data_IF_130969529541
#
_entry.id   IF_130969529541
#
_cell.length_a   1.000
_cell.length_b   1.000
_cell.length_c   1.000
_cell.angle_alpha   90.00
_cell.angle_beta   90.00
_cell.angle_gamma   90.00
#
_symmetry.space_group_name_H-M   'P 1'
#
loop_
_entity.id
_entity.type
_entity.pdbx_description
1 polymer ?
#
# COMPACT_ATOMS: atom_id res chain seq x y z
N UNK A 1 -1.58 -23.27 5.52
CA UNK A 1 -0.04 -22.65 5.13
C UNK A 1 -0.22 -21.61 4.47
N UNK A 2 -0.57 -20.52 5.15
CA UNK A 2 -0.73 -19.21 4.52
C UNK A 2 0.13 -18.39 3.88
N UNK A 3 -0.09 -18.24 2.68
CA UNK A 3 1.44 -17.57 1.67
C UNK A 3 1.78 -16.08 2.51
N UNK A 4 3.40 -16.82 2.72
CA UNK A 4 4.45 -16.02 3.21
C UNK A 4 4.31 -14.32 3.04
N UNK A 5 2.99 -13.94 1.75
CA UNK A 5 3.18 -12.59 1.38
C UNK A 5 2.62 -11.54 2.54
N UNK A 6 1.60 -12.37 3.52
CA UNK A 6 0.86 -11.51 4.55
C UNK A 6 2.09 -10.71 5.93
N UNK A 7 3.28 -11.78 5.74
CA UNK A 7 4.12 -11.26 6.93
C UNK A 7 5.19 -10.85 6.70
N UNK A 8 5.24 -10.02 5.36
CA UNK A 8 5.93 -9.44 4.71
C UNK A 8 6.01 -7.74 4.50
N UNK A 9 4.92 -6.90 5.36
CA UNK A 9 5.04 -5.84 5.18
C UNK A 9 5.65 -5.37 6.81
N UNK A 10 6.75 -4.64 6.50
CA UNK A 10 7.88 -4.44 8.05
C UNK A 10 7.01 -3.31 8.15
N UNK A 11 7.50 -3.13 9.91
CA UNK A 11 6.91 -1.79 10.29
C UNK A 11 7.57 -0.69 9.47
N UNK A 12 6.97 0.19 9.13
CA UNK A 12 7.68 1.11 7.82
C UNK A 12 5.98 2.27 7.05
N UNK A 13 6.69 3.40 7.39
CA UNK A 13 5.69 4.47 6.22
C UNK A 13 6.13 4.08 5.00
N UNK A 14 5.43 3.72 3.53
CA UNK A 14 5.70 3.61 3.05
C UNK A 14 5.19 4.88 1.57
N UNK A 15 5.77 4.70 0.42
CA UNK A 15 5.40 6.43 0.00
C UNK A 15 5.17 6.21 -1.80
N UNK A 16 4.51 6.73 -2.10
CA UNK A 16 4.67 6.20 -3.57
C UNK A 16 3.94 7.86 -4.56
N UNK A 17 4.01 8.15 -5.79
CA UNK A 17 3.96 9.61 -6.55
C UNK A 17 2.82 8.66 -7.40
N UNK A 18 1.32 9.07 -7.07
CA UNK A 18 0.10 8.40 -7.59
C UNK A 18 -0.57 10.19 -8.40
N UNK A 19 -0.71 9.81 -9.41
CA UNK A 19 -1.68 10.89 -10.11
C UNK A 19 -0.85 12.55 -9.49
N UNK A 20 0.50 12.44 -9.33
CA UNK A 20 1.11 13.95 -9.38
C UNK A 20 0.66 14.25 -7.68
N UNK A 21 0.22 13.34 -6.85
CA UNK A 21 0.50 13.71 -5.38
C UNK A 21 0.85 12.12 -4.80
N UNK A 22 1.67 12.61 -3.93
CA UNK A 22 2.19 11.11 -3.00
C UNK A 22 0.73 10.92 -1.92
N UNK A 23 1.36 9.35 -2.36
CA UNK A 23 0.25 8.39 -1.47
C UNK A 23 0.84 8.25 -0.29
N UNK A 24 0.93 8.09 0.86
CA UNK A 24 1.17 7.34 2.38
C UNK A 24 0.46 6.24 2.51
N UNK A 25 1.03 5.39 3.04
CA UNK A 25 0.75 4.11 4.16
C UNK A 25 1.78 4.06 5.23
N UNK A 26 1.13 3.86 6.25
CA UNK A 26 1.56 3.50 7.33
C UNK A 26 1.39 1.95 8.04
N UNK A 27 2.68 0.91 8.26
CA UNK A 27 2.43 0.09 8.29
C UNK A 27 2.84 -0.23 10.10
N UNK A 28 2.37 -1.02 11.06
CA UNK A 28 2.62 -1.31 12.31
C UNK A 28 1.77 -2.61 12.05
N UNK A 29 2.88 -3.78 13.14
CA UNK A 29 2.60 -5.21 13.36
C UNK A 29 2.22 -5.72 12.36
N UNK A 30 2.50 -5.40 10.48
CA UNK A 30 2.23 -6.33 9.32
C UNK A 30 1.40 -5.86 8.54
N UNK A 31 0.43 -4.40 9.44
CA UNK A 31 -0.68 -3.66 8.94
C UNK A 31 -0.68 -2.59 8.75
N UNK A 32 -1.70 -3.01 7.37
CA UNK A 32 -1.81 -0.95 7.57
C UNK A 32 -2.47 -0.36 8.17
N UNK A 33 -2.02 0.67 8.85
CA UNK A 33 -2.84 1.39 9.75
C UNK A 33 -3.14 2.52 9.56
N UNK A 34 -2.53 3.66 8.62
CA UNK A 34 -3.04 5.06 8.29
C UNK A 34 -3.04 5.00 6.48
N UNK A 35 -3.62 5.53 6.11
CA UNK A 35 -3.05 5.99 4.78
C UNK A 35 -3.81 7.36 4.64
N UNK A 36 -2.50 8.58 3.32
CA UNK A 36 -3.33 9.96 2.63
C UNK A 36 -2.50 9.69 1.33
N UNK A 37 -3.49 10.50 1.02
CA UNK A 37 -3.21 10.48 -0.36
C UNK A 37 -3.57 12.11 -0.81
N UNK A 38 -2.11 12.70 -1.08
CA UNK A 38 -2.27 14.72 -0.68
C UNK A 38 -3.50 14.98 0.34
N UNK A 39 -4.29 15.60 -0.07
CA UNK A 39 -5.07 16.49 1.11
C UNK A 39 -6.29 15.26 1.50
N UNK A 40 -6.47 14.04 0.75
CA UNK A 40 -7.17 12.95 1.46
C UNK A 40 -6.76 12.19 2.93
N UNK A 41 -7.54 12.41 3.73
CA UNK A 41 -7.29 11.32 4.58
C UNK A 41 -8.61 10.36 4.75
N UNK A 42 -8.00 9.21 5.09
CA UNK A 42 -8.83 7.72 5.06
C UNK A 42 -9.48 7.85 6.34
N UNK A 43 -10.81 7.53 6.29
CA UNK A 43 -11.05 6.78 7.53
C UNK A 43 -11.15 5.54 7.77
N UNK A 44 -11.13 4.64 7.07
CA UNK A 44 -10.88 3.49 7.05
C UNK A 44 -9.63 2.65 6.12
N UNK A 45 -9.04 1.54 7.20
CA UNK A 45 -7.86 0.93 6.03
C UNK A 45 -7.53 -0.22 6.62
N UNK A 46 -7.53 -1.38 6.03
CA UNK A 46 -7.42 -3.06 6.40
C UNK A 46 -6.75 -3.76 5.45
N UNK A 47 -6.43 -4.92 5.81
CA UNK A 47 -5.96 -5.87 4.53
C UNK A 47 -6.74 -7.07 4.58
N UNK A 48 -6.84 -8.29 3.62
CA UNK A 48 -7.38 -9.58 3.42
C UNK A 48 -6.72 -9.85 2.00
N UNK A 49 -6.34 -10.77 2.87
CA UNK A 49 -5.13 -11.39 1.83
C UNK A 49 -4.18 -10.44 1.18
N UNK A 50 -3.87 -10.31 -0.01
CA UNK A 50 -3.42 -9.56 -0.86
C UNK A 50 -3.80 -8.07 -1.60
N UNK A 51 -4.92 -8.11 -0.50
CA UNK A 51 -5.84 -6.69 -0.73
C UNK A 51 -5.61 -6.10 0.44
N UNK A 52 -5.18 -4.77 0.11
CA UNK A 52 -5.42 -3.60 1.27
C UNK A 52 -6.83 -2.31 0.80
N UNK A 53 -7.73 -2.27 1.42
CA UNK A 53 -8.92 -1.65 1.68
C UNK A 53 -8.63 -0.05 2.06
N UNK A 54 -8.94 1.00 1.47
CA UNK A 54 -8.77 1.91 1.88
C UNK A 54 -9.75 3.07 1.31
N UNK A 55 -11.31 2.98 2.57
CA UNK A 55 -12.41 3.58 2.01
C UNK A 55 -12.66 3.20 0.89
N UNK A 56 -12.86 4.19 -0.11
CA UNK A 56 -13.28 4.13 -1.67
C UNK A 56 -12.63 3.17 -2.67
N UNK A 57 -11.01 2.93 -2.31
CA UNK A 57 -10.29 2.56 -2.56
C UNK A 57 -9.77 1.21 -2.36
N UNK A 58 -8.82 0.29 -3.24
CA UNK A 58 -8.37 -0.68 -2.79
C UNK A 58 -6.66 -0.38 -3.25
N UNK A 59 -5.99 -1.48 -2.73
CA UNK A 59 -4.46 -2.13 -3.52
C UNK A 59 -4.77 -3.68 -3.78
N UNK A 60 -4.94 -4.09 -5.30
CA UNK A 60 -4.82 -5.07 -5.71
C UNK A 60 -3.56 -6.02 -6.05
N UNK A 61 -3.79 -7.02 -5.49
CA UNK A 61 -2.12 -7.80 -6.49
C UNK A 61 -0.71 -7.25 -5.77
N UNK A 62 -1.09 -7.01 -4.35
CA UNK A 62 0.03 -6.63 -3.70
C UNK A 62 1.05 -7.75 -3.70
N UNK A 63 2.01 -7.45 -4.23
CA UNK A 63 3.68 -8.04 -4.41
C UNK A 63 4.35 -7.29 -2.62
N UNK A 64 4.63 -8.07 -2.02
CA UNK A 64 5.41 -6.97 -0.72
C UNK A 64 6.81 -7.81 -0.42
N UNK A 65 7.95 -7.33 -0.20
CA UNK A 65 9.12 -8.13 -0.25
C UNK A 65 9.83 -7.70 -1.47
N UNK A 66 9.28 -6.31 -2.73
CA UNK A 66 10.42 -6.09 -3.58
C UNK A 66 11.03 -5.07 -2.70
N UNK A 67 11.91 -5.00 -3.99
CA UNK A 67 13.13 -3.64 -3.41
C UNK A 67 13.54 -2.79 -4.06
N UNK A 68 13.23 -1.28 -4.00
CA UNK A 68 13.41 -0.41 -4.88
C UNK A 68 14.34 0.30 -4.76
N UNK A 69 15.48 1.02 -5.59
CA UNK A 69 16.56 1.57 -4.88
C UNK A 69 17.40 0.98 -3.82
N UNK A 70 17.32 0.20 -3.53
CA UNK A 70 18.05 -0.50 -1.95
C UNK A 70 17.31 -0.39 -1.08
N UNK A 71 16.06 0.02 -1.19
CA UNK A 71 14.50 0.36 0.01
C UNK A 71 13.76 -0.61 0.11
N UNK A 72 13.44 -1.21 0.67
CA UNK A 72 12.02 -2.48 1.09
C UNK A 72 10.87 -1.60 0.20
N UNK A 73 10.21 -2.32 -0.45
CA UNK A 73 8.47 -1.87 -1.17
C UNK A 73 7.72 -2.70 -1.67
N UNK A 74 6.78 -2.54 -1.74
CA UNK A 74 5.61 -3.81 -2.26
C UNK A 74 5.32 -2.64 -3.12
N UNK A 75 4.66 -3.62 -4.76
CA UNK A 75 3.92 -3.40 -5.89
C UNK A 75 2.27 -3.86 -5.82
N UNK A 76 1.44 -3.14 -6.57
CA UNK A 76 0.23 -3.60 -6.67
C UNK A 76 -0.35 -2.50 -7.88
N UNK A 77 -1.82 -2.97 -7.87
CA UNK A 77 -2.75 -2.08 -8.49
C UNK A 77 -3.91 -1.21 -7.66
N UNK A 78 -3.58 0.15 -7.54
CA UNK A 78 -4.47 0.85 -7.38
C UNK A 78 -5.30 1.24 -8.19
N UNK A 79 -6.68 1.10 -7.17
CA UNK A 79 -8.52 0.62 -7.87
C UNK A 79 -8.90 2.66 -7.32
N UNK A 80 -9.03 2.87 -7.51
CA UNK A 80 -10.16 4.36 -7.28
C UNK A 80 -11.11 4.87 -7.69
N UNK A 81 -12.25 4.70 -7.96
CA UNK A 81 -13.63 5.84 -8.40
C UNK A 81 -13.07 5.06 -10.03
N UNK A 82 -12.94 4.15 -10.51
CA UNK A 82 -12.84 3.19 -11.33
C UNK A 82 -11.59 3.58 -12.71
N UNK A 83 -10.76 4.10 -11.84
CA UNK A 83 -9.19 4.19 -12.35
C UNK A 83 -8.22 3.07 -11.41
N UNK A 84 -7.91 2.13 -12.42
CA UNK A 84 -6.90 0.94 -12.08
C UNK A 84 -5.48 1.49 -12.93
N UNK A 85 -4.42 1.72 -11.86
CA UNK A 85 -3.18 2.30 -12.46
C UNK A 85 -2.33 1.61 -11.25
N UNK A 86 -1.20 0.60 -12.32
CA UNK A 86 0.20 0.32 -11.19
C UNK A 86 0.77 1.17 -10.56
N UNK A 87 1.18 0.55 -8.84
CA UNK A 87 1.96 1.23 -8.13
C UNK A 87 2.83 1.18 -7.38
N UNK A 88 4.07 1.46 -7.10
CA UNK A 88 4.78 0.94 -5.82
C UNK A 88 5.10 1.46 -4.96
N UNK A 89 5.36 1.45 -3.73
CA UNK A 89 5.15 2.41 -2.94
C UNK A 89 6.65 1.67 -1.64
N UNK A 90 7.92 2.46 -1.79
CA UNK A 90 8.64 2.32 -1.31
C UNK A 90 8.91 2.51 0.30
N UNK A 91 9.36 2.23 1.09
CA UNK A 91 9.48 2.12 2.34
C UNK A 91 10.59 4.06 2.63
N UNK A 92 9.78 4.60 3.54
CA UNK A 92 11.11 5.85 3.33
C UNK A 92 12.16 5.67 4.23
#
# INVERSE_FOLDING_TARGET
MMPAAAESMKDCTYRANIHQKTAVIEVAGGEPVSYRWGSYNVNDVYKKGTTIYIDQAKLTDLRVGTTENGKPAFSGRWRYKGSDKPTTFVCK
#
